data_IF_916321052879
#
_entry.id   IF_916321052879
#
_cell.length_a   1.000
_cell.length_b   1.000
_cell.length_c   1.000
_cell.angle_alpha   90.00
_cell.angle_beta   90.00
_cell.angle_gamma   90.00
#
_symmetry.space_group_name_H-M   'P 1'
#
loop_
_entity.id
_entity.type
_entity.pdbx_description
1 polymer ?
#
# COMPACT_ATOMS: atom_id res chain seq x y z
N UNK A 1 26.67 14.49 11.51
CA UNK A 1 25.69 13.63 11.09
C UNK A 1 24.76 12.94 11.78
N UNK A 2 23.44 12.69 11.50
CA UNK A 2 22.81 12.16 12.19
C UNK A 2 22.44 10.90 12.08
N UNK A 3 22.73 10.09 13.21
CA UNK A 3 22.51 9.02 13.37
C UNK A 3 21.67 8.38 12.33
N UNK A 4 21.53 7.00 11.46
CA UNK A 4 20.23 6.59 10.82
C UNK A 4 19.89 5.98 11.58
N UNK A 5 18.91 5.72 12.12
CA UNK A 5 17.83 5.02 12.76
C UNK A 5 16.63 4.17 12.16
N UNK A 6 16.06 3.02 12.55
CA UNK A 6 15.06 2.08 12.25
C UNK A 6 14.02 2.81 12.10
N UNK A 7 13.40 3.15 10.57
CA UNK A 7 12.12 3.73 10.03
C UNK A 7 11.20 3.35 11.46
N UNK A 8 10.77 1.95 11.38
CA UNK A 8 10.05 1.18 12.63
C UNK A 8 10.35 1.40 13.93
N UNK A 9 11.07 0.72 14.51
CA UNK A 9 11.31 0.50 15.80
C UNK A 9 12.15 2.05 16.50
N UNK A 10 12.87 2.93 15.67
CA UNK A 10 13.36 4.17 15.89
C UNK A 10 14.90 3.77 16.55
N UNK A 11 14.82 2.32 16.65
CA UNK A 11 16.61 1.92 17.26
C UNK A 11 17.96 2.29 16.08
N UNK A 12 18.74 2.71 16.45
CA UNK A 12 19.98 2.86 15.93
C UNK A 12 20.49 1.95 15.22
N UNK A 13 21.40 1.60 14.44
CA UNK A 13 22.26 0.49 13.77
C UNK A 13 22.97 -0.86 14.61
N UNK A 14 23.16 -1.52 13.78
CA UNK A 14 23.39 -1.77 12.64
C UNK A 14 22.18 -2.28 11.39
N UNK A 15 21.73 -1.37 10.64
CA UNK A 15 20.79 -1.46 9.79
C UNK A 15 20.77 -2.49 8.39
N UNK A 16 19.96 -3.11 7.72
CA UNK A 16 19.87 -3.88 6.83
C UNK A 16 18.95 -3.31 5.70
N UNK A 17 19.42 -3.74 4.88
CA UNK A 17 18.35 -4.17 3.30
C UNK A 17 17.14 -4.75 3.21
N UNK A 18 15.95 -3.75 3.00
CA UNK A 18 14.75 -4.66 3.28
C UNK A 18 14.41 -4.60 1.61
N UNK A 19 14.24 -5.29 0.87
CA UNK A 19 13.38 -5.46 -0.15
C UNK A 19 11.66 -4.70 -0.48
N UNK A 20 11.82 -4.02 -1.16
CA UNK A 20 10.70 -3.08 -1.64
C UNK A 20 9.56 -3.68 -1.84
N UNK A 21 9.74 -4.85 -3.13
CA UNK A 21 8.94 -6.24 -2.70
C UNK A 21 9.43 -7.18 -3.01
N UNK A 22 9.19 -7.96 -2.05
CA UNK A 22 9.59 -9.07 -1.18
C UNK A 22 10.39 -10.07 -2.72
N UNK A 23 11.61 -10.69 -2.70
CA UNK A 23 11.71 -11.41 -3.61
C UNK A 23 10.98 -12.96 -4.03
N UNK A 24 10.42 -13.21 -3.15
CA UNK A 24 9.91 -14.57 -3.04
C UNK A 24 8.23 -14.32 -3.95
N UNK A 25 7.88 -12.90 -3.67
CA UNK A 25 6.65 -12.56 -4.50
C UNK A 25 7.07 -12.46 -6.20
N UNK A 26 8.25 -11.20 -6.94
CA UNK A 26 8.80 -11.46 -7.82
C UNK A 26 9.30 -12.98 -8.23
N UNK A 27 9.47 -14.02 -7.74
CA UNK A 27 9.46 -15.33 -8.19
C UNK A 27 8.27 -15.76 -8.63
N UNK A 28 7.20 -15.96 -7.36
CA UNK A 28 5.64 -16.04 -7.53
C UNK A 28 5.13 -15.30 -8.95
N UNK A 29 5.68 -14.30 -9.25
CA UNK A 29 4.90 -13.64 -10.81
C UNK A 29 5.47 -13.16 -11.64
N UNK A 30 6.81 -13.43 -11.31
CA UNK A 30 7.75 -13.58 -12.61
C UNK A 30 8.40 -14.69 -13.03
N UNK A 31 8.63 -15.52 -12.28
CA UNK A 31 9.73 -16.43 -12.02
C UNK A 31 11.04 -16.06 -11.83
N UNK A 32 11.86 -16.38 -12.87
CA UNK A 32 13.67 -16.17 -12.70
C UNK A 32 13.62 -14.88 -13.88
N UNK A 33 12.68 -14.32 -14.38
CA UNK A 33 12.60 -13.55 -15.51
C UNK A 33 13.40 -12.35 -14.79
N UNK A 34 14.42 -11.41 -15.26
CA UNK A 34 15.19 -10.28 -15.00
C UNK A 34 13.77 -9.25 -15.56
N UNK A 35 13.41 -8.18 -14.73
CA UNK A 35 12.57 -6.94 -15.25
C UNK A 35 10.82 -6.88 -14.44
N UNK A 36 10.62 -7.95 -13.70
CA UNK A 36 9.41 -8.30 -13.53
C UNK A 36 8.62 -7.05 -12.29
N UNK A 37 9.24 -5.74 -11.99
CA UNK A 37 8.82 -5.09 -11.83
C UNK A 37 8.62 -3.68 -12.39
N UNK A 38 7.35 -3.22 -12.74
CA UNK A 38 7.00 -2.07 -13.11
C UNK A 38 6.19 -1.40 -11.84
N UNK A 39 7.11 0.47 -11.49
CA UNK A 39 6.29 1.28 -10.57
C UNK A 39 6.20 2.38 -11.20
N UNK A 40 4.76 2.78 -11.38
CA UNK A 40 3.74 4.09 -11.96
C UNK A 40 4.26 4.90 -10.81
N UNK A 41 4.35 6.39 -10.86
CA UNK A 41 4.46 7.52 -9.94
C UNK A 41 2.83 8.33 -10.61
N UNK A 42 1.98 8.61 -9.96
CA UNK A 42 1.01 9.16 -10.28
C UNK A 42 0.94 10.94 -10.29
N UNK A 43 0.25 12.01 -11.19
CA UNK A 43 0.53 12.95 -10.86
C UNK A 43 -1.12 12.94 -9.67
N UNK A 44 -1.15 13.72 -8.89
CA UNK A 44 -2.64 14.51 -8.41
C UNK A 44 -3.86 14.38 -9.61
N UNK A 45 -3.37 14.63 -10.64
CA UNK A 45 -4.33 15.02 -11.50
C UNK A 45 -4.67 13.30 -12.76
N UNK A 46 -3.89 12.13 -12.01
CA UNK A 46 -4.41 10.89 -12.72
C UNK A 46 -3.36 10.96 -13.47
N UNK A 47 -2.39 11.42 -14.19
CA UNK A 47 -1.32 11.90 -15.31
C UNK A 47 -0.35 10.60 -14.60
N UNK A 48 0.47 9.97 -15.73
CA UNK A 48 1.69 9.45 -14.74
C UNK A 48 2.87 10.26 -15.18
N UNK A 49 3.30 10.55 -13.78
CA UNK A 49 4.41 11.44 -13.84
C UNK A 49 5.77 10.92 -14.08
N UNK A 50 6.41 9.46 -13.65
CA UNK A 50 7.67 8.82 -14.18
C UNK A 50 6.68 7.36 -14.32
N UNK A 51 7.58 6.35 -15.11
CA UNK A 51 7.43 5.32 -14.84
C UNK A 51 9.09 4.75 -14.49
N UNK A 52 9.07 3.73 -13.69
CA UNK A 52 10.63 2.84 -13.48
C UNK A 52 10.56 1.93 -13.56
N UNK A 53 10.96 0.78 -14.73
CA UNK A 53 11.03 -0.63 -14.64
C UNK A 53 12.77 -0.95 -13.81
N UNK A 54 12.29 -1.69 -13.41
CA UNK A 54 13.54 -2.19 -12.00
C UNK A 54 13.58 -3.73 -12.69
N UNK A 55 15.30 -4.33 -12.38
CA UNK A 55 15.03 -5.54 -12.28
C UNK A 55 14.95 -6.02 -10.95
N UNK A 56 14.61 -7.14 -10.19
CA UNK A 56 13.73 -7.22 -9.00
C UNK A 56 14.44 -7.22 -7.78
N UNK A 57 15.91 -7.40 -8.11
CA UNK A 57 16.79 -7.34 -6.62
C UNK A 57 17.36 -5.98 -6.73
N UNK A 58 17.01 -5.04 -7.18
CA UNK A 58 17.95 -3.42 -6.90
C UNK A 58 16.87 -2.67 -5.87
N UNK A 59 15.81 -3.11 -5.76
CA UNK A 59 15.02 -2.37 -5.10
C UNK A 59 15.01 -1.99 -3.34
N UNK A 60 15.55 -1.65 -3.01
CA UNK A 60 15.79 -1.82 -1.84
C UNK A 60 15.70 -0.52 -0.29
N UNK A 61 15.56 -0.50 0.35
CA UNK A 61 15.26 0.48 1.89
C UNK A 61 16.86 -0.20 2.80
N UNK A 62 17.50 0.75 3.01
CA UNK A 62 18.85 0.67 3.71
C UNK A 62 18.29 1.58 5.04
N UNK A 63 17.13 1.32 6.01
CA UNK A 63 17.08 2.23 6.78
C UNK A 63 15.76 0.97 7.96
N UNK A 64 15.75 -0.18 7.91
CA UNK A 64 14.91 -1.37 8.70
C UNK A 64 16.60 -1.87 9.23
N UNK A 65 16.22 -2.12 10.93
CA UNK A 65 17.16 -3.17 11.81
C UNK A 65 16.95 -4.43 11.74
N UNK A 66 17.89 -5.44 11.64
CA UNK A 66 17.92 -6.65 11.67
C UNK A 66 16.80 -7.32 12.34
N UNK A 67 16.44 -7.01 13.92
CA UNK A 67 15.12 -7.62 14.58
C UNK A 67 13.94 -7.21 14.09
N UNK A 68 13.42 -6.01 13.50
CA UNK A 68 12.91 -6.05 12.51
C UNK A 68 12.48 -6.52 11.26
N UNK A 69 13.16 -6.63 10.76
CA UNK A 69 13.38 -7.21 9.20
C UNK A 69 13.26 -8.77 9.30
N UNK A 70 14.17 -9.31 10.15
CA UNK A 70 14.14 -10.79 10.63
C UNK A 70 13.00 -11.40 11.42
N UNK A 71 12.54 -10.22 12.54
CA UNK A 71 11.30 -10.06 13.10
C UNK A 71 9.94 -10.87 13.07
N UNK A 72 9.00 -9.49 13.04
CA UNK A 72 7.57 -9.27 12.73
C UNK A 72 7.26 -8.83 11.25
N UNK A 73 8.25 -8.59 10.26
CA UNK A 73 8.34 -8.04 9.07
C UNK A 73 8.10 -9.52 8.21
N UNK A 74 9.23 -10.44 8.66
CA UNK A 74 9.28 -12.09 8.22
C UNK A 74 8.29 -12.57 8.48
N UNK A 75 7.65 -12.56 9.62
CA UNK A 75 6.21 -13.34 10.08
C UNK A 75 5.58 -12.73 9.66
N UNK A 76 5.55 -11.42 9.04
CA UNK A 76 3.79 -10.60 8.44
C UNK A 76 4.30 -11.32 6.68
N UNK A 77 5.43 -11.35 6.13
CA UNK A 77 5.33 -11.88 4.98
C UNK A 77 5.19 -13.34 5.12
N UNK A 78 5.47 -14.31 5.17
CA UNK A 78 5.08 -15.59 5.41
C UNK A 78 3.66 -15.97 5.47
N UNK A 79 3.15 -14.83 6.72
CA UNK A 79 1.60 -15.17 6.80
C UNK A 79 0.93 -14.78 5.40
N UNK A 80 1.21 -13.59 4.89
CA UNK A 80 0.42 -13.15 3.60
C UNK A 80 0.88 -14.35 2.31
N UNK A 81 2.27 -14.86 2.64
CA UNK A 81 2.33 -15.67 1.06
C UNK A 81 1.31 -16.62 1.18
N UNK A 82 1.24 -17.40 2.63
CA UNK A 82 -0.12 -18.37 2.57
C UNK A 82 -1.28 -18.14 2.21
N UNK A 83 -1.23 -16.88 2.27
CA UNK A 83 -3.20 -16.19 1.89
C UNK A 83 -3.22 -15.97 0.51
N UNK A 84 -1.89 -15.21 -0.20
CA UNK A 84 -2.05 -14.78 -1.07
C UNK A 84 -2.32 -15.98 -2.68
N UNK A 85 -2.64 -17.28 -2.32
CA UNK A 85 -3.62 -18.19 -3.47
C UNK A 85 -4.90 -18.27 -2.96
N UNK A 86 -5.36 -18.28 -1.74
CA UNK A 86 -6.66 -18.12 -1.63
C UNK A 86 -7.43 -16.37 -1.94
N UNK A 87 -6.52 -15.50 -1.93
CA UNK A 87 -6.75 -14.23 -2.34
C UNK A 87 -6.85 -14.10 -4.00
N UNK A 88 -5.87 -14.78 -4.71
CA UNK A 88 -6.44 -15.15 -5.90
C UNK A 88 -7.47 -15.74 -6.73
N UNK A 89 -8.25 -16.88 -5.70
CA UNK A 89 -9.08 -17.88 -5.90
C UNK A 89 -10.22 -17.20 -5.55
N UNK A 90 -10.39 -16.41 -4.45
CA UNK A 90 -11.57 -15.46 -4.44
C UNK A 90 -10.67 -14.37 -3.39
N UNK A 91 -11.01 -13.44 -3.97
CA UNK A 91 -10.79 -11.85 -3.68
C UNK A 91 -12.02 -11.46 -2.14
N UNK A 92 -13.18 -12.16 -2.40
CA UNK A 92 -13.76 -11.88 -1.27
C UNK A 92 -13.77 -11.55 0.31
N UNK A 93 -13.57 -10.53 0.52
CA UNK A 93 -13.28 -10.78 1.94
C UNK A 93 -14.21 -11.47 3.33
N UNK A 94 -15.16 -12.26 2.77
CA UNK A 94 -15.94 -12.87 3.38
C UNK A 94 -14.99 -14.54 3.66
N UNK A 95 -14.09 -14.40 2.79
CA UNK A 95 -13.30 -16.14 2.88
C UNK A 95 -11.76 -15.63 3.23
N UNK A 96 -12.39 -14.35 4.34
CA UNK A 96 -10.77 -14.59 5.40
C UNK A 96 -11.41 -13.98 6.77
N UNK A 97 -10.96 -14.75 7.78
CA UNK A 97 -11.29 -14.55 9.07
C UNK A 97 -10.63 -12.93 9.37
N UNK A 98 -10.76 -12.53 10.59
CA UNK A 98 -10.55 -10.85 11.50
C UNK A 98 -9.12 -11.11 11.10
N UNK A 99 -8.12 -12.17 11.32
CA UNK A 99 -7.06 -11.95 11.80
C UNK A 99 -6.03 -12.29 10.50
N UNK A 100 -6.74 -13.29 9.51
CA UNK A 100 -6.18 -12.93 7.92
C UNK A 100 -6.38 -11.89 7.58
N UNK A 101 -7.27 -11.10 7.11
CA UNK A 101 -7.90 -9.64 6.64
C UNK A 101 -6.92 -8.50 7.30
N UNK A 102 -6.53 -9.05 8.65
CA UNK A 102 -5.66 -7.97 9.56
C UNK A 102 -4.30 -8.33 8.92
N UNK A 103 -3.74 -9.61 8.42
CA UNK A 103 -2.28 -9.96 7.85
C UNK A 103 -2.17 -9.59 6.29
N UNK A 104 -3.34 -9.23 5.74
CA UNK A 104 -3.21 -8.56 4.29
C UNK A 104 -3.07 -7.17 4.35
N UNK A 105 -3.85 -7.07 5.31
CA UNK A 105 -3.76 -5.44 5.32
C UNK A 105 -2.75 -4.40 5.96
N UNK A 106 -1.75 -5.07 6.97
CA UNK A 106 -0.68 -4.47 7.82
C UNK A 106 0.11 -5.23 6.44
N UNK A 107 0.39 -6.29 5.72
CA UNK A 107 1.70 -6.45 4.92
C UNK A 107 1.02 -5.57 4.06
N UNK A 108 0.07 -5.21 2.86
CA UNK A 108 0.40 -4.35 2.10
C UNK A 108 0.37 -2.62 2.64
N UNK A 109 0.31 -2.07 3.64
CA UNK A 109 0.53 -1.09 4.33
C UNK A 109 1.88 -0.90 4.71
N UNK A 110 2.41 -1.77 4.86
CA UNK A 110 4.17 -2.54 5.24
C UNK A 110 4.59 -1.97 3.99
N UNK A 111 4.26 -2.43 2.89
CA UNK A 111 5.32 -2.71 1.32
C UNK A 111 4.65 -1.25 1.08
N UNK A 112 3.90 -0.29 1.23
CA UNK A 112 3.23 1.17 0.54
C UNK A 112 4.13 1.70 1.05
N UNK A 113 4.82 1.65 2.45
CA UNK A 113 5.36 2.40 3.54
C UNK A 113 6.90 2.44 2.79
N UNK A 114 7.48 1.06 3.06
CA UNK A 114 8.53 0.83 2.40
C UNK A 114 9.05 1.24 0.95
N UNK A 115 8.14 0.92 -0.07
CA UNK A 115 8.43 1.85 -0.76
C UNK A 115 7.96 3.32 -1.30
N UNK A 116 7.24 3.91 -0.23
CA UNK A 116 7.11 5.33 -0.27
C UNK A 116 8.84 5.97 0.20
N UNK A 117 9.28 5.34 1.33
CA UNK A 117 10.42 5.61 1.93
C UNK A 117 11.72 5.56 0.92
N UNK A 118 11.90 4.33 -0.17
CA UNK A 118 12.66 3.96 -0.65
C UNK A 118 12.98 4.93 -1.93
N UNK A 119 11.65 5.81 -2.32
CA UNK A 119 11.37 6.23 -3.43
C UNK A 119 12.36 7.89 -2.59
N UNK A 120 13.26 8.85 -3.86
CA UNK A 120 13.85 10.31 -3.36
C UNK A 120 13.29 10.97 -3.20
N UNK A 121 11.75 11.49 -2.63
CA UNK A 121 11.21 12.00 -2.28
C UNK A 121 10.81 12.39 -1.07
N UNK A 122 10.30 13.81 -1.12
CA UNK A 122 10.03 14.16 0.38
C UNK A 122 9.37 12.94 1.47
N UNK A 123 9.75 12.32 2.53
CA UNK A 123 8.60 11.47 2.66
C UNK A 123 7.30 12.38 2.98
N UNK A 124 6.02 12.32 2.80
CA UNK A 124 4.89 12.52 3.74
C UNK A 124 4.28 11.87 4.31
N UNK A 125 4.43 10.79 4.48
CA UNK A 125 3.96 9.37 5.35
C UNK A 125 4.65 9.95 6.94
N UNK A 126 4.32 10.23 8.19
CA UNK A 126 4.79 10.77 9.63
C UNK A 126 5.23 9.47 10.19
N UNK A 127 6.54 9.40 10.87
CA UNK A 127 6.98 8.41 11.51
C UNK A 127 6.25 7.55 12.59
N UNK A 128 4.51 7.78 13.04
CA UNK A 128 4.17 7.35 13.77
C UNK A 128 3.41 6.07 13.31
N UNK A 129 3.30 6.30 11.65
CA UNK A 129 2.41 5.28 10.86
C UNK A 129 3.77 3.35 11.08
N UNK A 130 4.79 3.81 10.75
CA UNK A 130 5.85 2.95 10.57
C UNK A 130 5.66 2.25 12.39
N UNK A 131 6.10 3.38 13.02
CA UNK A 131 5.96 2.78 14.65
C UNK A 131 4.51 2.06 15.02
N UNK A 132 3.48 2.34 14.62
CA UNK A 132 2.24 2.13 15.23
C UNK A 132 2.43 0.31 14.36
N UNK A 133 2.92 -0.01 13.11
CA UNK A 133 3.26 -1.65 12.57
C UNK A 133 4.13 -2.39 13.33
N UNK A 134 5.29 -1.20 14.09
CA UNK A 134 6.04 -2.27 14.09
C UNK A 134 5.58 -2.69 15.85
N UNK A 135 5.03 -2.22 16.70
CA UNK A 135 4.03 -2.48 18.17
C UNK A 135 3.25 -4.04 17.96
N UNK A 136 3.00 -4.41 16.56
CA UNK A 136 2.05 -5.30 16.61
C UNK A 136 0.43 -4.45 16.98
N UNK A 137 0.36 -3.17 16.84
CA UNK A 137 -0.90 -1.89 17.23
C UNK A 137 -1.75 -2.57 15.84
N UNK A 138 -2.78 -2.51 16.20
CA UNK A 138 -4.31 -2.02 15.19
C UNK A 138 -3.02 -1.46 13.90
N UNK A 139 -3.61 -1.57 13.52
CA UNK A 139 -3.21 -0.63 11.53
C UNK A 139 -4.18 0.79 11.83
N UNK A 140 -3.16 1.84 11.70
CA UNK A 140 -3.34 2.81 12.78
C UNK A 140 -4.78 3.31 11.94
N UNK A 141 -5.88 3.62 12.81
CA UNK A 141 -7.05 4.74 12.44
C UNK A 141 -7.02 5.47 10.91
N UNK A 142 -7.91 5.01 10.26
CA UNK A 142 -8.09 5.65 8.80
C UNK A 142 -7.48 4.97 7.54
N UNK A 143 -6.38 4.13 7.97
CA UNK A 143 -6.42 3.13 6.77
C UNK A 143 -7.25 2.23 6.62
N UNK A 144 -7.65 2.15 5.22
CA UNK A 144 -8.78 0.94 4.77
C UNK A 144 -8.35 0.31 3.48
N UNK A 145 -7.93 -0.53 3.76
CA UNK A 145 -7.90 -1.74 2.64
C UNK A 145 -8.36 -2.38 1.68
N UNK A 146 -8.46 -2.26 0.27
CA UNK A 146 -9.08 -2.40 -0.59
C UNK A 146 -8.25 -3.44 -1.59
N UNK A 147 -9.39 -4.16 -2.10
CA UNK A 147 -8.72 -5.45 -3.30
C UNK A 147 -9.67 -5.40 -4.24
N UNK A 148 -9.39 -5.70 -5.68
CA UNK A 148 -9.94 -5.80 -6.89
C UNK A 148 -9.16 -6.58 -7.90
N UNK A 149 -9.78 -7.17 -9.35
CA UNK A 149 -9.24 -7.87 -10.23
C UNK A 149 -8.68 -6.49 -11.08
N UNK A 150 -7.41 -7.13 -11.67
CA UNK A 150 -6.75 -6.63 -12.48
C UNK A 150 -6.17 -7.44 -14.31
N UNK A 151 -6.23 -6.87 -15.41
CA UNK A 151 -5.35 -7.61 -16.15
C UNK A 151 -4.05 -8.65 -15.51
N UNK A 152 -4.51 -10.06 -15.97
CA UNK A 152 -3.55 -10.93 -15.62
C UNK A 152 -1.95 -10.51 -16.28
N UNK A 153 -1.04 -10.47 -15.73
CA UNK A 153 0.27 -9.99 -15.63
C UNK A 153 1.05 -11.00 -15.40
N UNK A 154 2.77 -11.27 -16.13
CA UNK A 154 3.62 -11.86 -15.61
C UNK A 154 4.44 -10.58 -14.63
N UNK A 155 3.81 -9.50 -14.51
CA UNK A 155 4.79 -8.17 -14.15
C UNK A 155 3.91 -7.71 -12.70
N UNK A 156 5.34 -7.77 -11.56
CA UNK A 156 4.46 -7.16 -10.08
C UNK A 156 4.16 -5.53 -10.66
N UNK A 157 2.92 -4.94 -10.87
CA UNK A 157 2.78 -3.39 -10.99
C UNK A 157 2.39 -2.89 -9.79
N UNK A 158 3.27 -1.79 -9.48
CA UNK A 158 2.84 -0.51 -8.43
C UNK A 158 2.57 0.97 -8.94
N UNK A 159 1.36 1.42 -8.27
CA UNK A 159 1.41 2.99 -8.40
C UNK A 159 1.47 3.50 -7.03
N UNK A 160 1.76 4.34 -6.96
CA UNK A 160 1.79 5.75 -6.12
C UNK A 160 1.06 6.56 -6.25
N UNK A 161 0.50 7.48 -5.60
CA UNK A 161 0.29 9.13 -5.89
C UNK A 161 -0.55 9.88 -4.22
N UNK A 162 -0.58 10.97 -4.87
CA UNK A 162 -0.90 12.23 -3.64
C UNK A 162 -2.46 12.31 -4.03
N UNK A 163 -2.83 11.83 -4.78
CA UNK A 163 -4.12 11.45 -5.34
C UNK A 163 -5.05 11.53 -4.27
N UNK A 164 -6.13 12.65 -3.82
CA UNK A 164 -7.29 12.04 -3.45
C UNK A 164 -8.13 12.78 -4.69
N UNK A 165 -8.79 11.41 -5.32
CA UNK A 165 -9.99 12.02 -6.28
C UNK A 165 -10.95 11.72 -5.50
N UNK A 166 -11.93 13.22 -4.76
CA UNK A 166 -12.45 13.10 -3.52
C UNK A 166 -12.69 14.37 -4.21
N UNK A 167 -14.60 14.60 -3.97
CA UNK A 167 -14.59 15.96 -3.81
C UNK A 167 -14.91 16.55 -2.06
N UNK A 168 -13.48 17.22 -2.20
CA UNK A 168 -13.76 18.59 -1.08
C UNK A 168 -14.50 19.47 -1.50
N UNK A 169 -15.61 19.67 -0.83
CA UNK A 169 -16.41 21.27 -0.85
C UNK A 169 -15.35 22.03 -1.46
N UNK A 170 -15.67 23.23 -2.08
CA UNK A 170 -14.98 24.49 -2.21
C UNK A 170 -14.30 24.99 -0.70
N UNK A 171 -15.30 24.82 -0.23
CA UNK A 171 -15.38 25.31 1.75
C UNK A 171 -14.38 24.51 1.90
N UNK A 172 -14.12 23.40 2.03
CA UNK A 172 -12.67 22.77 2.53
C UNK A 172 -11.61 22.57 2.09
N UNK A 173 -11.17 22.92 1.05
CA UNK A 173 -9.71 23.74 -0.14
C UNK A 173 -8.73 24.25 0.63
N UNK A 174 -9.58 24.79 1.55
CA UNK A 174 -8.16 26.03 2.72
C UNK A 174 -7.48 25.08 3.38
N UNK A 175 -8.01 23.68 3.53
CA UNK A 175 -7.36 22.79 4.61
C UNK A 175 -6.84 21.93 3.89
N UNK A 176 -7.28 21.65 2.46
CA UNK A 176 -7.24 20.43 2.07
C UNK A 176 -5.58 20.87 1.42
N UNK A 177 -4.79 19.98 1.85
CA UNK A 177 -3.06 19.88 1.20
C UNK A 177 -3.25 18.16 1.17
N UNK A 178 -3.16 18.19 -0.87
CA UNK A 178 -2.65 16.66 -1.63
C UNK A 178 -1.30 16.43 -1.15
N UNK A 179 -0.34 17.08 -0.54
CA UNK A 179 1.05 16.84 -0.23
C UNK A 179 0.59 15.77 1.44
N UNK A 180 -0.72 15.89 1.98
CA UNK A 180 -0.52 14.87 3.01
C UNK A 180 -1.26 13.53 2.90
N UNK A 181 -1.74 13.37 1.64
CA UNK A 181 -2.08 12.25 0.92
C UNK A 181 -1.05 11.21 0.28
N UNK A 182 -1.30 10.32 0.92
CA UNK A 182 -0.76 8.62 0.46
C UNK A 182 -1.66 7.71 -0.39
N UNK A 183 -1.48 7.25 -1.31
CA UNK A 183 -2.19 6.42 -2.03
C UNK A 183 -0.95 5.16 -2.60
N UNK A 184 -1.31 3.95 -2.36
CA UNK A 184 -0.23 2.58 -2.93
C UNK A 184 -1.16 1.81 -3.65
N UNK A 185 -1.41 1.27 -4.54
CA UNK A 185 -1.45 0.13 -5.07
C UNK A 185 -0.51 -1.00 -5.81
N UNK A 186 -0.38 -2.44 -5.30
CA UNK A 186 -0.17 -3.37 -5.69
C UNK A 186 -0.62 -4.33 -6.62
N UNK A 187 -0.72 -4.45 -7.52
CA UNK A 187 -1.18 -5.84 -8.75
C UNK A 187 -0.01 -7.08 -8.06
N UNK A 188 -0.80 -7.95 -7.89
CA UNK A 188 0.02 -9.59 -7.75
C UNK A 188 -1.21 -10.15 -8.98
N UNK A 189 -0.13 -10.53 -9.83
CA UNK A 189 -1.01 -11.49 -11.17
C UNK A 189 -2.05 -10.71 -11.73
N UNK A 190 -3.47 -11.33 -11.46
CA UNK A 190 -4.25 -10.65 -11.65
C UNK A 190 -5.32 -10.08 -10.52
N UNK A 191 -5.03 -9.80 -9.15
CA UNK A 191 -5.34 -9.29 -8.38
C UNK A 191 -4.64 -7.53 -8.27
N UNK A 192 -5.04 -7.23 -7.37
CA UNK A 192 -4.65 -6.23 -6.95
C UNK A 192 -5.07 -5.82 -5.51
N UNK A 193 -4.19 -5.17 -4.43
CA UNK A 193 -4.45 -4.95 -3.12
C UNK A 193 -4.30 -3.28 -2.82
N UNK A 194 -4.76 -2.42 -2.15
CA UNK A 194 -4.50 -0.87 -2.08
C UNK A 194 -4.94 -0.41 -1.10
N UNK A 195 -4.08 0.70 -0.42
CA UNK A 195 -4.72 1.40 0.56
C UNK A 195 -4.47 2.76 0.69
N UNK A 196 -5.34 3.81 0.91
CA UNK A 196 -4.88 5.22 1.29
C UNK A 196 -5.06 5.90 2.58
N UNK A 197 -3.98 6.80 3.11
CA UNK A 197 -3.70 7.44 4.08
C UNK A 197 -3.92 8.95 3.99
N UNK A 198 -4.10 9.35 5.27
CA UNK A 198 -4.17 11.15 5.29
C UNK A 198 -4.09 11.82 6.54
N UNK A 199 -2.83 12.37 6.37
CA UNK A 199 -2.15 13.51 7.46
C UNK A 199 -3.08 14.03 8.66
N UNK A 200 -4.07 14.67 8.11
CA UNK A 200 -4.98 15.54 8.86
C UNK A 200 -5.67 14.82 9.50
N UNK A 201 -5.62 15.13 10.97
CA UNK A 201 -7.06 14.23 11.77
C UNK A 201 -7.57 13.37 10.97
N UNK A 202 -8.28 12.57 11.51
CA UNK A 202 -9.12 11.64 11.56
C UNK A 202 -10.73 11.79 11.70
N UNK A 203 -10.61 12.98 12.27
CA UNK A 203 -12.10 14.03 12.69
C UNK A 203 -12.47 14.87 11.80
N UNK A 204 -11.54 15.39 10.51
CA UNK A 204 -11.90 16.14 9.57
C UNK A 204 -11.82 15.63 8.53
N UNK A 205 -11.16 14.72 8.06
CA UNK A 205 -11.12 14.33 6.96
C UNK A 205 -11.33 12.32 6.75
N UNK A 206 -12.05 11.53 5.69
CA UNK A 206 -12.05 10.08 5.48
C UNK A 206 -11.31 10.03 4.13
N UNK A 207 -10.73 9.18 4.05
CA UNK A 207 -10.34 7.94 2.94
C UNK A 207 -11.74 6.98 2.79
N UNK A 208 -12.54 7.59 1.59
CA UNK A 208 -13.19 6.39 0.86
C UNK A 208 -12.93 5.57 0.06
N UNK A 209 -13.64 4.83 -0.45
CA UNK A 209 -13.77 4.13 -1.46
C UNK A 209 -15.05 4.28 -2.22
N UNK A 210 -14.28 5.12 -3.90
CA UNK A 210 -15.77 5.20 -4.61
C UNK A 210 -16.16 4.33 -5.44
N UNK A 211 -15.52 3.32 -5.26
CA UNK A 211 -15.90 1.98 -6.59
C UNK A 211 -16.24 1.04 -5.42
N UNK A 212 -17.82 1.38 -6.24
CA UNK A 212 -18.84 -0.01 -5.91
C UNK A 212 -17.94 -1.18 -6.49
N UNK A 213 -17.03 -1.62 -7.27
CA UNK A 213 -16.14 -1.95 -8.06
C UNK A 213 -14.73 -2.91 -7.28
N UNK A 214 -15.02 -2.41 -5.50
CA UNK A 214 -13.69 -3.49 -5.24
C UNK A 214 -14.11 -3.60 -3.82
N UNK A 215 -13.77 -4.82 -3.58
CA UNK A 215 -13.66 -5.23 -1.96
C UNK A 215 -13.19 -4.02 -1.38
N UNK A 216 -13.60 -4.04 -0.02
CA UNK A 216 -13.42 -3.48 1.18
C UNK A 216 -12.71 -4.92 2.25
N UNK A 217 -11.64 -4.98 2.41
CA UNK A 217 -10.61 -5.91 3.06
C UNK A 217 -10.25 -5.52 4.36
N UNK A 218 -10.03 -4.49 4.85
CA UNK A 218 -9.81 -3.83 6.18
C UNK A 218 -10.46 -2.04 6.32
N UNK A 219 -10.86 -1.92 7.74
CA UNK A 219 -10.67 -2.70 8.96
C UNK A 219 -12.32 -3.27 8.68
N UNK A 220 -13.57 -3.30 8.30
CA UNK A 220 -14.54 -3.74 7.89
C UNK A 220 -15.03 -4.55 6.82
N UNK A 221 -14.70 -5.43 6.69
CA UNK A 221 -15.27 -6.30 5.11
C UNK A 221 -16.11 -5.89 4.76
N UNK A 222 -16.34 -5.32 3.20
CA UNK A 222 -17.22 -5.02 2.41
C UNK A 222 -17.58 -5.26 1.24
N UNK A 223 -18.31 -5.73 0.60
CA UNK A 223 -18.37 -6.58 -0.86
C UNK A 223 -18.44 -5.47 -1.70
N UNK A 224 -17.44 -5.61 -2.64
CA UNK A 224 -18.14 -4.93 -4.42
C UNK A 224 -19.72 -5.28 -4.37
N UNK A 225 -20.39 -3.90 -5.03
CA UNK A 225 -21.65 -4.16 -5.51
C UNK A 225 -21.34 -4.66 -6.91
N UNK A 226 -20.17 -4.19 -7.62
CA UNK A 226 -20.44 -4.72 -8.83
C UNK A 226 -18.81 -5.28 -9.34
N UNK A 227 -18.66 -5.83 -9.56
CA UNK A 227 -16.88 -6.61 -9.98
C UNK A 227 -16.93 -6.33 -10.98
N UNK A 228 -15.63 -5.60 -11.03
CA UNK A 228 -15.04 -4.70 -12.26
C UNK A 228 -13.42 -5.67 -12.49
N UNK A 229 -12.88 -5.62 -13.71
CA UNK A 229 -11.32 -6.46 -13.58
C UNK A 229 -10.94 -4.80 -14.38
N UNK A 230 -9.87 -4.48 -13.46
CA UNK A 230 -9.43 -3.13 -14.34
C UNK A 230 -8.14 -3.42 -15.49
N UNK A 231 -8.44 -2.45 -16.55
CA UNK A 231 -7.56 -2.89 -17.64
C UNK A 231 -5.88 -2.03 -17.26
N UNK A 232 -5.60 -1.33 -16.32
CA UNK A 232 -4.58 -1.39 -15.92
C UNK A 232 -4.31 -0.93 -14.47
N UNK A 233 -3.30 -1.51 -14.02
CA UNK A 233 -3.28 -0.89 -12.34
C UNK A 233 -3.12 0.54 -12.28
N UNK A 234 -2.67 1.40 -12.84
CA UNK A 234 -3.10 3.05 -12.71
C UNK A 234 -4.40 3.35 -12.83
N UNK A 235 -5.53 2.59 -13.07
CA UNK A 235 -6.78 3.24 -12.90
C UNK A 235 -6.86 3.13 -11.52
N UNK A 236 -6.95 1.89 -10.93
CA UNK A 236 -6.73 1.51 -9.97
C UNK A 236 -6.91 2.18 -8.21
N UNK A 237 -5.80 3.03 -8.12
CA UNK A 237 -5.71 4.30 -7.28
C UNK A 237 -6.78 5.03 -7.22
N UNK A 238 -7.89 6.05 -8.42
CA UNK A 238 -9.02 6.60 -8.74
C UNK A 238 -9.91 5.92 -7.69
N UNK A 239 -9.78 4.45 -7.73
CA UNK A 239 -11.02 3.91 -6.54
C UNK A 239 -10.87 4.42 -5.10
N UNK A 240 -9.71 5.14 -4.46
CA UNK A 240 -9.33 5.98 -3.55
C UNK A 240 -9.78 7.13 -3.36
N UNK A 241 -10.58 7.33 -2.56
CA UNK A 241 -11.00 8.69 -2.63
C UNK A 241 -10.55 9.49 -1.36
N UNK A 242 -10.65 11.15 -0.95
CA UNK A 242 -10.69 11.53 0.41
C UNK A 242 -11.85 12.29 0.32
N UNK A 243 -12.82 12.49 1.16
CA UNK A 243 -14.00 13.40 1.57
C UNK A 243 -13.49 13.82 2.94
N UNK A 244 -14.12 15.85 2.98
CA UNK A 244 -14.47 15.79 4.56
C UNK A 244 -15.28 15.31 5.55
N UNK A 245 -15.40 14.97 6.83
CA UNK A 245 -16.51 14.78 7.14
C UNK A 245 -17.51 15.98 7.79
N UNK A 246 -18.26 15.87 7.34
CA UNK A 246 -19.13 16.95 8.21
C UNK A 246 -19.45 17.27 9.56
N UNK A 247 -18.67 18.25 10.33
CA UNK A 247 -18.39 18.42 11.72
C UNK A 247 -19.79 18.61 12.21
#
# INVERSE_FOLDING_TARGET
MAKRSCIFCGAPGPLTREHVIPLWLQHYVGGSEKGSLRGTHMSWIGVPLSERVASGNSHTLGSVCSSCNNGWMSRLESGFRALLPRLQADISPRCFSKAERYTIAAWITKTGVVAHRSANYRSILPASLPRALSQGSSIPAGIKVIAGKVEAGKTIQWAQSNLGFGLVRKSHLPFYDAKQTFVFVLSIADVFLGFGWHGLSNRMFEIFHSGDSTHQIYPHPKLARHIRKFDHLAIAPTEIGLRSKDI
#
